data_IF_532351738112
#
_entry.id   IF_532351738112
#
_cell.length_a   1.000
_cell.length_b   1.000
_cell.length_c   1.000
_cell.angle_alpha   90.00
_cell.angle_beta   90.00
_cell.angle_gamma   90.00
#
_symmetry.space_group_name_H-M   'P 1'
#
loop_
_entity.id
_entity.type
_entity.pdbx_description
1 polymer ?
#
# COMPACT_ATOMS: atom_id res chain seq x y z
N UNK A 1 10.61 -23.73 33.78
CA UNK A 1 9.52 -23.23 32.66
C UNK A 1 8.69 -22.05 33.22
N UNK A 2 8.41 -20.95 32.49
CA UNK A 2 7.22 -20.15 32.41
C UNK A 2 6.91 -19.60 31.44
N UNK A 3 5.42 -19.51 31.83
CA UNK A 3 4.43 -18.83 30.43
C UNK A 3 4.22 -17.50 30.94
N UNK A 4 3.91 -17.78 29.25
CA UNK A 4 3.54 -16.16 29.03
C UNK A 4 2.14 -15.49 29.36
N UNK A 5 2.08 -14.91 30.42
CA UNK A 5 0.82 -14.45 30.80
C UNK A 5 -0.79 -13.65 29.70
N UNK A 6 -0.02 -13.27 28.58
CA UNK A 6 -0.85 -12.78 27.72
C UNK A 6 -1.52 -13.67 26.60
N UNK A 7 -0.03 -14.72 26.60
CA UNK A 7 -0.55 -15.59 24.99
C UNK A 7 -0.43 -16.95 25.45
N UNK A 8 -0.27 -17.49 27.04
CA UNK A 8 0.00 -19.11 27.22
C UNK A 8 1.14 -19.81 26.52
N UNK A 9 2.21 -19.24 25.92
CA UNK A 9 3.16 -19.99 25.55
C UNK A 9 4.18 -20.39 26.73
N UNK A 10 5.24 -21.48 27.01
CA UNK A 10 6.01 -21.95 27.49
C UNK A 10 7.22 -21.48 27.28
N UNK A 11 8.32 -20.71 28.02
CA UNK A 11 9.28 -20.60 28.30
C UNK A 11 10.61 -21.06 28.55
N UNK A 12 12.20 -21.05 28.36
CA UNK A 12 12.91 -21.63 29.80
C UNK A 12 13.20 -20.04 30.44
N UNK A 13 13.76 -20.35 31.44
CA UNK A 13 13.99 -19.34 32.55
C UNK A 13 14.79 -18.27 32.64
N UNK A 14 15.39 -18.15 31.80
CA UNK A 14 16.66 -17.12 30.71
C UNK A 14 15.85 -16.76 29.90
N UNK A 15 14.43 -16.64 29.09
CA UNK A 15 14.14 -15.99 28.10
C UNK A 15 13.27 -14.50 29.08
N UNK A 16 13.69 -13.29 28.37
CA UNK A 16 13.06 -12.00 29.62
C UNK A 16 11.72 -11.84 28.77
N UNK A 17 11.45 -11.92 27.55
CA UNK A 17 10.14 -11.35 26.98
C UNK A 17 9.62 -12.44 26.02
N UNK A 18 8.77 -12.22 25.58
CA UNK A 18 7.73 -13.52 25.24
C UNK A 18 7.94 -12.81 22.67
N UNK A 19 8.52 -14.17 22.93
CA UNK A 19 8.75 -13.66 21.19
C UNK A 19 7.49 -13.57 20.22
N UNK A 20 5.87 -14.54 20.52
CA UNK A 20 4.96 -14.01 20.34
C UNK A 20 4.07 -12.82 20.12
N UNK A 21 4.19 -12.54 21.76
CA UNK A 21 3.22 -10.81 21.73
C UNK A 21 3.95 -10.02 22.65
N UNK A 22 5.66 -10.10 22.37
CA UNK A 22 6.37 -9.09 23.28
C UNK A 22 6.11 -8.68 24.73
N UNK A 23 5.16 -9.69 25.04
CA UNK A 23 5.18 -9.45 26.69
C UNK A 23 6.72 -9.57 27.76
N UNK A 24 6.69 -8.64 28.56
CA UNK A 24 7.73 -8.74 29.32
C UNK A 24 7.75 -9.82 30.39
N UNK A 25 8.39 -11.03 31.32
CA UNK A 25 8.03 -11.79 31.34
C UNK A 25 9.19 -11.75 32.52
N UNK A 26 8.57 -10.73 33.86
CA UNK A 26 9.15 -10.62 35.13
C UNK A 26 9.55 -11.56 35.94
N UNK A 27 10.56 -11.59 36.68
CA UNK A 27 11.79 -10.46 36.76
C UNK A 27 13.39 -11.28 36.74
N UNK A 28 14.39 -10.78 37.04
CA UNK A 28 15.42 -10.86 37.95
C UNK A 28 15.01 -10.47 39.13
N UNK A 29 15.65 -11.05 39.86
CA UNK A 29 15.90 -10.56 41.32
C UNK A 29 17.56 -10.64 41.95
N UNK A 30 17.72 -9.24 41.98
CA UNK A 30 18.68 -8.45 42.63
C UNK A 30 19.29 -9.15 44.40
N UNK A 31 20.91 -9.51 44.57
CA UNK A 31 21.22 -9.17 45.85
C UNK A 31 22.74 -8.53 45.64
N UNK A 32 23.12 -7.66 46.56
CA UNK A 32 24.15 -7.46 46.57
C UNK A 32 25.30 -8.04 47.84
N UNK A 33 26.61 -7.54 48.16
CA UNK A 33 27.58 -8.15 48.25
C UNK A 33 28.54 -8.86 49.56
N UNK A 34 28.93 -10.36 49.54
CA UNK A 34 29.86 -10.18 50.54
C UNK A 34 31.17 -11.21 50.83
N UNK A 35 32.23 -10.67 50.99
CA UNK A 35 33.80 -11.26 51.81
C UNK A 35 34.40 -12.35 51.31
N UNK A 36 35.62 -12.08 51.31
CA UNK A 36 36.79 -12.82 51.45
C UNK A 36 36.85 -14.08 52.52
N UNK A 37 38.02 -14.85 52.27
CA UNK A 37 39.58 -15.32 52.06
C UNK A 37 39.52 -16.25 51.76
N UNK A 38 41.36 -17.47 51.70
CA UNK A 38 42.64 -17.29 51.05
C UNK A 38 42.76 -18.66 50.26
N UNK A 39 43.54 -18.34 49.24
CA UNK A 39 44.27 -19.55 48.29
C UNK A 39 44.88 -20.73 49.02
N UNK A 40 45.83 -21.50 48.26
CA UNK A 40 46.95 -21.22 47.81
C UNK A 40 47.53 -21.23 46.48
N UNK A 41 48.59 -20.25 46.25
CA UNK A 41 49.66 -20.51 45.18
C UNK A 41 49.58 -22.01 44.13
N UNK A 42 49.97 -21.54 42.91
CA UNK A 42 50.46 -20.65 42.09
C UNK A 42 51.27 -21.53 40.39
N UNK A 43 50.85 -20.92 39.73
CA UNK A 43 52.10 -20.97 38.55
C UNK A 43 51.92 -19.81 37.50
N UNK A 44 52.70 -19.68 36.85
CA UNK A 44 53.02 -18.38 36.36
C UNK A 44 52.48 -18.32 34.56
N UNK A 45 52.15 -17.69 33.55
CA UNK A 45 53.29 -17.06 32.54
C UNK A 45 52.38 -16.31 31.78
N UNK A 46 53.41 -15.07 31.75
CA UNK A 46 53.59 -13.50 30.25
C UNK A 46 52.51 -13.52 29.86
N UNK A 47 52.19 -11.98 30.29
CA UNK A 47 51.20 -10.93 29.25
C UNK A 47 53.05 -11.08 28.61
N UNK A 48 52.10 -9.86 27.20
CA UNK A 48 52.51 -9.05 26.96
C UNK A 48 51.86 -7.57 26.81
N UNK A 49 51.56 -6.50 28.00
CA UNK A 49 51.58 -5.41 27.89
C UNK A 49 51.18 -4.52 26.94
N UNK A 50 50.39 -4.55 25.81
CA UNK A 50 49.71 -3.04 24.75
C UNK A 50 48.46 -2.56 25.19
N UNK A 51 47.82 -1.94 26.21
CA UNK A 51 46.21 -0.93 25.62
C UNK A 51 45.96 -0.11 26.01
N UNK A 52 45.70 1.19 24.75
CA UNK A 52 45.79 2.73 24.70
C UNK A 52 43.98 2.71 26.09
N UNK A 53 44.63 3.41 26.95
CA UNK A 53 43.64 4.03 27.58
C UNK A 53 42.06 4.43 26.54
N UNK A 54 41.45 4.05 26.14
CA UNK A 54 40.27 4.30 25.90
C UNK A 54 39.38 5.10 25.99
N UNK A 55 39.54 6.41 25.78
CA UNK A 55 38.61 7.72 25.59
C UNK A 55 37.01 7.67 25.57
N UNK A 56 36.21 6.91 26.57
CA UNK A 56 34.98 5.85 25.97
C UNK A 56 33.81 7.40 26.22
N UNK A 57 33.09 7.36 25.52
CA UNK A 57 32.06 8.05 25.85
C UNK A 57 30.26 7.44 25.94
N UNK A 58 29.23 8.30 26.90
CA UNK A 58 28.22 7.70 27.01
C UNK A 58 27.33 7.45 26.19
N UNK A 59 26.32 6.35 25.88
CA UNK A 59 25.35 6.83 24.93
C UNK A 59 24.12 8.03 25.27
N UNK A 60 23.64 8.77 25.44
CA UNK A 60 22.65 9.76 25.91
C UNK A 60 21.26 8.66 26.00
N UNK A 61 20.75 7.87 25.13
CA UNK A 61 19.80 7.02 25.43
C UNK A 61 19.44 6.01 26.01
N UNK A 62 20.63 4.97 26.73
CA UNK A 62 20.85 3.57 26.86
C UNK A 62 22.36 4.02 27.88
N UNK A 63 22.82 4.60 28.00
CA UNK A 63 24.37 4.97 29.01
C UNK A 63 25.33 4.02 27.99
N UNK A 64 24.94 3.13 27.14
CA UNK A 64 25.98 2.03 26.82
C UNK A 64 27.44 3.06 26.56
N UNK A 65 28.64 2.28 27.31
CA UNK A 65 30.15 2.91 26.34
C UNK A 65 30.18 2.85 25.06
N UNK A 66 30.47 3.79 24.52
CA UNK A 66 30.38 4.04 22.93
C UNK A 66 32.26 4.74 22.71
N UNK A 67 33.05 4.30 21.77
CA UNK A 67 34.10 4.61 21.32
C UNK A 67 34.09 6.02 20.78
N UNK A 68 34.88 6.68 20.81
CA UNK A 68 34.90 8.44 20.38
C UNK A 68 34.12 8.40 19.47
N UNK A 69 34.65 7.59 18.14
CA UNK A 69 34.10 7.90 17.10
C UNK A 69 32.69 6.86 16.28
N UNK A 70 32.48 6.54 17.56
CA UNK A 70 30.83 5.76 16.96
C UNK A 70 30.00 6.78 16.92
N UNK A 71 29.55 6.82 15.44
CA UNK A 71 28.40 7.07 14.82
C UNK A 71 27.29 6.85 15.36
N UNK A 72 27.20 5.76 15.77
CA UNK A 72 25.66 5.54 16.66
C UNK A 72 25.93 4.33 17.38
N UNK A 73 25.06 3.76 18.38
CA UNK A 73 25.04 3.40 19.47
C UNK A 73 24.33 1.71 19.06
N UNK A 74 25.98 0.79 19.50
CA UNK A 74 25.61 -0.63 18.86
C UNK A 74 24.39 -1.56 19.75
N UNK A 75 23.84 -0.44 21.07
CA UNK A 75 23.15 -1.36 21.74
C UNK A 75 21.62 -0.97 21.45
N UNK A 76 21.25 0.40 21.21
CA UNK A 76 19.67 0.81 21.11
C UNK A 76 19.80 1.79 19.81
N UNK A 77 20.58 1.30 19.12
CA UNK A 77 20.92 2.39 17.70
C UNK A 77 20.71 4.07 17.68
N UNK A 78 20.72 4.91 18.75
CA UNK A 78 21.00 5.95 18.52
C UNK A 78 21.85 6.56 17.81
N UNK A 79 21.61 7.98 17.23
CA UNK A 79 22.90 8.10 16.81
C UNK A 79 23.74 9.45 17.51
N UNK A 80 24.94 9.26 17.26
CA UNK A 80 25.74 10.10 18.14
C UNK A 80 26.61 10.97 17.62
N UNK A 81 26.15 12.59 17.91
CA UNK A 81 27.44 13.58 16.96
C UNK A 81 28.76 12.88 17.44
N UNK A 82 29.00 13.09 15.96
CA UNK A 82 30.71 13.24 15.41
C UNK A 82 30.95 14.72 15.57
N UNK A 83 31.94 15.10 16.71
CA UNK A 83 32.13 16.74 16.64
C UNK A 83 33.53 16.97 15.78
N UNK A 84 33.15 17.31 14.50
CA UNK A 84 33.59 17.90 13.66
C UNK A 84 32.82 19.50 13.39
N UNK A 85 33.61 20.42 13.20
CA UNK A 85 33.29 22.35 13.20
C UNK A 85 32.03 22.53 11.89
N UNK A 86 31.68 23.35 11.94
CA UNK A 86 30.60 23.56 10.71
C UNK A 86 31.13 24.60 10.64
N UNK A 87 31.49 25.03 9.19
CA UNK A 87 31.76 26.21 8.40
C UNK A 87 30.35 26.54 7.69
N UNK A 88 30.01 27.64 7.86
CA UNK A 88 28.97 28.90 7.66
C UNK A 88 28.68 28.55 5.68
N UNK A 89 27.69 28.27 4.87
CA UNK A 89 27.67 27.77 3.69
C UNK A 89 26.44 28.33 3.20
N UNK A 90 26.89 29.55 2.35
CA UNK A 90 25.44 29.66 1.47
C UNK A 90 24.32 28.71 1.08
N UNK A 91 23.13 29.02 1.55
CA UNK A 91 22.37 28.02 0.95
C UNK A 91 21.69 27.98 -0.42
N UNK A 92 21.02 27.27 -1.13
CA UNK A 92 20.19 27.07 -2.13
C UNK A 92 19.28 26.32 -1.68
N UNK A 93 17.88 26.79 -2.58
CA UNK A 93 16.56 25.80 -2.46
C UNK A 93 16.66 24.84 -3.80
N UNK A 94 16.29 23.57 -3.28
CA UNK A 94 15.98 22.39 -3.81
C UNK A 94 14.59 22.51 -4.86
N UNK A 95 14.88 22.52 -5.94
CA UNK A 95 14.43 22.89 -7.16
C UNK A 95 13.24 22.15 -7.50
N UNK A 96 12.94 20.79 -6.61
CA UNK A 96 11.86 20.00 -6.58
C UNK A 96 11.17 20.12 -5.47
N UNK A 97 11.87 19.83 -3.77
CA UNK A 97 11.11 20.22 -3.13
C UNK A 97 10.81 21.50 -1.98
N UNK A 98 11.86 22.28 -2.69
CA UNK A 98 11.70 23.15 -1.60
C UNK A 98 12.57 23.43 -0.70
N UNK A 99 13.46 22.60 0.19
CA UNK A 99 14.09 22.26 0.92
C UNK A 99 15.91 22.94 0.71
N UNK A 100 16.39 23.56 1.66
CA UNK A 100 17.44 24.57 1.93
C UNK A 100 18.93 23.79 1.89
N UNK A 101 19.55 23.70 0.69
CA UNK A 101 20.85 22.90 0.82
C UNK A 101 21.95 23.61 0.70
N UNK A 102 22.86 23.04 0.79
CA UNK A 102 24.11 22.92 0.82
C UNK A 102 24.32 23.56 -0.86
N UNK A 103 25.36 24.60 -1.60
CA UNK A 103 25.56 25.02 -2.61
C UNK A 103 25.86 23.80 -3.46
N UNK A 104 27.04 22.96 -2.91
CA UNK A 104 27.77 21.98 -2.98
C UNK A 104 27.14 20.73 -2.98
N UNK A 105 26.02 20.95 -2.49
CA UNK A 105 25.24 19.42 -2.52
C UNK A 105 24.74 18.62 -3.63
N UNK A 106 25.16 17.28 -3.91
CA UNK A 106 25.29 16.97 -5.01
C UNK A 106 23.68 16.12 -5.37
N UNK A 107 23.22 16.37 -4.40
CA UNK A 107 21.82 15.45 -4.19
C UNK A 107 21.08 15.92 -2.99
N UNK A 108 19.47 16.38 -3.26
CA UNK A 108 19.16 16.58 -2.04
C UNK A 108 18.38 15.82 -1.07
N UNK A 109 18.88 15.94 0.33
CA UNK A 109 18.44 14.65 0.94
C UNK A 109 17.78 14.89 2.05
N UNK A 110 16.61 15.41 1.19
CA UNK A 110 14.97 15.09 1.22
C UNK A 110 14.13 14.85 0.47
N UNK A 111 14.44 14.44 -0.69
CA UNK A 111 13.90 14.13 -1.67
C UNK A 111 14.66 13.45 -3.02
N UNK A 112 15.87 13.39 -2.65
CA UNK A 112 17.02 12.13 -3.87
C UNK A 112 17.30 13.38 -5.30
N UNK A 113 16.32 14.34 -5.16
CA UNK A 113 16.57 14.36 -6.43
C UNK A 113 18.11 15.62 -6.49
N UNK A 114 18.66 15.07 -7.97
CA UNK A 114 20.18 15.01 -8.20
C UNK A 114 20.42 17.08 -8.40
N UNK A 115 21.13 17.51 -7.80
CA UNK A 115 21.72 19.06 -7.56
C UNK A 115 22.72 19.24 -8.53
N UNK A 116 22.15 19.92 -9.70
CA UNK A 116 22.89 20.02 -11.33
C UNK A 116 23.66 20.86 -11.11
N UNK A 117 25.62 20.71 -11.81
CA UNK A 117 25.38 21.60 -12.95
C UNK A 117 26.12 20.68 -14.10
N UNK A 118 25.91 21.00 -15.04
CA UNK A 118 25.92 20.47 -16.18
C UNK A 118 27.10 20.71 -17.50
N UNK A 119 27.27 19.61 -18.30
CA UNK A 119 27.98 19.68 -19.57
C UNK A 119 27.72 18.39 -20.62
N UNK A 120 27.48 18.59 -21.77
CA UNK A 120 28.08 19.80 -23.03
C UNK A 120 27.52 18.81 -24.25
N UNK A 121 26.58 19.37 -25.01
CA UNK A 121 26.97 19.06 -26.97
C UNK A 121 26.53 19.65 -27.34
N UNK A 122 27.38 20.93 -28.27
CA UNK A 122 27.22 21.81 -29.36
C UNK A 122 28.03 21.06 -30.17
N UNK A 123 27.52 21.55 -31.78
CA UNK A 123 26.88 22.72 -32.65
C UNK A 123 26.75 22.17 -34.20
N UNK A 124 25.60 22.37 -34.42
CA UNK A 124 26.28 23.52 -35.83
C UNK A 124 25.20 23.38 -36.90
N UNK A 125 23.76 25.19 -36.77
CA UNK A 125 23.56 25.08 -37.87
C UNK A 125 24.20 25.47 -38.99
N UNK A 126 23.95 25.51 -40.41
CA UNK A 126 23.90 27.10 -41.26
C UNK A 126 22.39 27.71 -41.16
N UNK A 127 22.55 29.15 -41.91
CA UNK A 127 21.51 29.30 -42.27
C UNK A 127 21.69 30.08 -43.59
N UNK A 128 20.46 29.77 -44.48
CA UNK A 128 21.12 31.07 -45.84
C UNK A 128 19.52 30.53 -46.81
N UNK A 129 18.68 31.85 -46.71
CA UNK A 129 17.55 32.34 -47.41
C UNK A 129 17.37 31.60 -49.30
N UNK A 130 16.16 31.71 -49.60
CA UNK A 130 16.08 32.24 -50.71
C UNK A 130 14.08 31.72 -51.04
N UNK A 131 13.85 33.10 -51.52
CA UNK A 131 12.28 33.13 -52.10
C UNK A 131 11.43 32.63 -52.66
N UNK A 132 10.26 31.84 -52.67
CA UNK A 132 9.44 32.60 -54.12
C UNK A 132 8.11 32.40 -53.20
N UNK A 133 7.47 33.39 -53.95
CA UNK A 133 5.82 33.99 -53.78
C UNK A 133 5.01 32.83 -54.10
N UNK A 134 3.94 32.55 -52.88
CA UNK A 134 2.66 32.66 -53.88
C UNK A 134 1.33 33.35 -52.61
N UNK A 135 0.72 34.14 -53.05
CA UNK A 135 -0.38 35.01 -52.70
C UNK A 135 -1.56 34.17 -52.80
N UNK A 136 -2.41 34.44 -51.58
CA UNK A 136 -3.77 34.29 -52.26
C UNK A 136 -4.73 33.55 -50.45
N UNK A 137 -5.23 35.04 -50.14
CA UNK A 137 -6.16 35.58 -49.21
C UNK A 137 -6.97 34.14 -48.63
N UNK A 138 -7.86 34.38 -47.09
CA UNK A 138 -8.00 35.41 -46.49
C UNK A 138 -8.24 34.62 -45.30
N UNK A 139 -7.99 34.90 -43.80
CA UNK A 139 -9.02 35.25 -42.87
C UNK A 139 -10.35 35.19 -42.72
N UNK A 140 -10.99 35.22 -42.20
CA UNK A 140 -10.90 34.91 -40.52
C UNK A 140 -12.12 34.63 -39.61
N UNK A 141 -12.04 34.36 -38.83
CA UNK A 141 -13.40 33.56 -37.83
C UNK A 141 -12.89 33.29 -36.51
N UNK A 142 -12.59 34.30 -36.12
CA UNK A 142 -12.43 34.51 -34.11
C UNK A 142 -13.20 35.59 -33.49
N UNK A 143 -13.80 35.95 -32.20
CA UNK A 143 -14.24 37.35 -31.25
C UNK A 143 -15.09 37.87 -31.91
N UNK A 144 -16.72 37.65 -31.27
CA UNK A 144 -17.09 38.40 -30.07
C UNK A 144 -18.91 37.56 -29.85
N UNK A 145 -18.76 37.16 -29.02
CA UNK A 145 -19.71 37.61 -27.81
C UNK A 145 -19.86 38.47 -27.51
N UNK A 146 -21.40 39.40 -27.64
CA UNK A 146 -22.09 40.25 -27.00
C UNK A 146 -23.07 41.14 -27.86
N UNK A 147 -23.89 41.76 -26.74
CA UNK A 147 -25.39 42.04 -26.96
C UNK A 147 -26.45 41.53 -27.83
N UNK A 148 -27.46 40.91 -26.93
CA UNK A 148 -28.83 41.23 -27.16
C UNK A 148 -29.71 42.34 -27.46
N UNK A 149 -30.61 41.47 -27.80
CA UNK A 149 -32.09 42.71 -27.79
C UNK A 149 -32.59 43.11 -29.06
N UNK A 150 -34.09 42.59 -29.23
CA UNK A 150 -35.01 43.28 -29.70
C UNK A 150 -35.60 42.69 -31.68
N UNK A 151 -36.55 42.37 -31.04
CA UNK A 151 -37.60 42.25 -32.83
C UNK A 151 -37.53 41.22 -33.34
N UNK A 152 -38.80 40.11 -32.63
CA UNK A 152 -39.81 39.88 -33.90
C UNK A 152 -41.10 39.94 -32.73
N UNK A 153 -42.05 40.54 -33.26
CA UNK A 153 -43.57 40.68 -32.66
C UNK A 153 -44.22 39.87 -34.09
N UNK A 154 -44.71 38.98 -33.45
CA UNK A 154 -46.15 38.59 -34.13
C UNK A 154 -47.77 37.92 -33.00
N UNK A 155 -48.57 38.89 -32.85
CA UNK A 155 -49.47 38.77 -31.57
C UNK A 155 -50.14 37.63 -32.34
N UNK A 156 -51.41 36.79 -30.79
CA UNK A 156 -52.54 36.33 -31.05
C UNK A 156 -52.57 34.98 -30.06
N UNK A 157 -53.08 35.64 -29.34
CA UNK A 157 -54.56 34.15 -28.88
C UNK A 157 -54.30 33.89 -27.04
N UNK A 158 -55.22 34.91 -26.39
CA UNK A 158 -55.53 34.27 -25.08
C UNK A 158 -55.60 32.57 -24.58
N UNK A 159 -55.15 32.61 -23.37
CA UNK A 159 -56.50 31.67 -22.55
C UNK A 159 -55.60 31.27 -21.20
N UNK A 160 -55.65 31.51 -20.00
CA UNK A 160 -56.14 30.76 -18.62
C UNK A 160 -55.26 29.41 -18.25
N UNK A 161 -54.04 29.61 -17.01
CA UNK A 161 -54.23 28.81 -16.23
C UNK A 161 -53.60 27.57 -15.76
N UNK A 162 -53.03 26.85 -14.42
CA UNK A 162 -52.23 27.55 -13.88
C UNK A 162 -50.86 26.43 -12.86
N UNK A 163 -50.19 26.67 -12.60
CA UNK A 163 -48.78 26.52 -12.15
C UNK A 163 -48.73 24.74 -12.07
N UNK A 164 -47.67 24.57 -12.63
CA UNK A 164 -46.72 23.25 -12.54
C UNK A 164 -45.54 22.78 -11.43
N UNK A 165 -46.90 22.41 -11.20
CA UNK A 165 -45.59 21.98 -10.03
C UNK A 165 -44.37 21.31 -10.06
N UNK A 166 -43.29 21.50 -8.85
CA UNK A 166 -42.32 21.16 -8.89
C UNK A 166 -42.33 19.76 -8.90
N UNK A 167 -41.91 18.83 -9.97
CA UNK A 167 -41.47 17.12 -9.58
C UNK A 167 -40.48 17.20 -8.97
N UNK A 168 -40.88 17.30 -7.58
CA UNK A 168 -39.51 16.51 -6.71
C UNK A 168 -39.75 15.20 -6.96
N UNK A 169 -38.84 14.56 -8.28
CA UNK A 169 -38.84 13.36 -7.91
C UNK A 169 -37.60 12.98 -7.03
N UNK A 170 -38.44 12.76 -5.57
CA UNK A 170 -37.31 11.89 -4.85
C UNK A 170 -37.14 10.79 -5.16
N UNK A 171 -36.12 10.70 -5.56
CA UNK A 171 -35.54 8.71 -5.22
C UNK A 171 -35.89 8.50 -4.09
N UNK A 172 -36.06 7.10 -3.84
CA UNK A 172 -36.46 6.62 -2.43
C UNK A 172 -34.87 6.79 -1.91
N UNK A 173 -34.90 7.06 -1.13
CA UNK A 173 -33.81 7.53 0.49
C UNK A 173 -33.69 5.94 0.23
N UNK A 174 -32.35 4.94 -0.19
CA UNK A 174 -31.78 3.54 0.16
C UNK A 174 -31.73 3.75 1.55
N UNK A 175 -32.56 3.16 2.67
CA UNK A 175 -32.57 2.95 3.75
C UNK A 175 -31.18 1.40 3.82
N UNK A 176 -29.81 2.64 4.21
CA UNK A 176 -29.03 1.44 4.15
C UNK A 176 -29.58 0.38 4.80
N UNK A 177 -28.51 -0.81 4.45
CA UNK A 177 -29.12 -1.92 4.94
C UNK A 177 -28.64 -2.47 6.28
N UNK A 178 -28.91 -2.61 7.41
CA UNK A 178 -28.83 -3.06 8.66
C UNK A 178 -28.02 -4.42 8.75
N UNK A 179 -26.75 -4.52 9.18
CA UNK A 179 -25.92 -5.52 9.62
C UNK A 179 -25.50 -5.62 10.74
N UNK A 180 -25.99 -5.46 11.55
CA UNK A 180 -25.79 -5.27 12.94
C UNK A 180 -25.65 -7.03 13.49
N UNK A 181 -26.58 -7.21 13.16
CA UNK A 181 -26.97 -9.41 13.43
C UNK A 181 -25.77 -10.01 12.64
N UNK A 182 -25.38 -9.41 12.10
CA UNK A 182 -24.84 -10.48 11.22
C UNK A 182 -23.20 -11.16 11.94
N UNK A 183 -22.56 -12.14 11.68
CA UNK A 183 -21.67 -12.54 12.52
C UNK A 183 -20.35 -13.13 11.33
N UNK A 184 -19.44 -13.60 12.24
CA UNK A 184 -17.99 -14.36 11.12
C UNK A 184 -18.09 -15.45 10.46
N UNK A 185 -18.42 -15.28 9.49
CA UNK A 185 -18.65 -16.35 8.07
C UNK A 185 -19.82 -15.74 7.81
N UNK A 186 -20.79 -15.49 7.99
CA UNK A 186 -21.97 -15.42 7.38
C UNK A 186 -21.94 -14.31 5.85
N UNK A 187 -22.67 -14.69 4.74
CA UNK A 187 -22.75 -13.66 4.04
C UNK A 187 -23.59 -12.51 4.41
N UNK A 188 -23.40 -11.71 3.09
CA UNK A 188 -24.26 -9.95 3.13
C UNK A 188 -23.99 -10.09 1.12
N UNK A 189 -25.65 -9.37 1.34
CA UNK A 189 -25.31 -8.30 -0.38
C UNK A 189 -24.99 -7.12 0.52
N UNK A 190 -24.12 -6.35 -0.82
CA UNK A 190 -23.28 -4.73 -0.36
C UNK A 190 -22.98 -4.39 -1.91
N UNK A 191 -23.85 -3.45 -2.07
CA UNK A 191 -22.88 -3.08 -3.74
C UNK A 191 -23.72 -3.92 -5.07
N UNK A 192 -23.14 -3.01 -5.77
CA UNK A 192 -23.54 -3.98 -7.62
C UNK A 192 -22.55 -3.81 -8.10
N UNK A 193 -22.16 -4.45 -8.97
CA UNK A 193 -20.97 -4.71 -10.08
C UNK A 193 -21.33 -5.18 -11.20
N UNK A 194 -21.45 -4.43 -12.62
CA UNK A 194 -21.47 -5.12 -13.90
C UNK A 194 -22.36 -5.53 -13.70
N UNK A 195 -24.13 -4.78 -13.22
CA UNK A 195 -25.63 -5.34 -13.11
C UNK A 195 -25.94 -6.57 -12.45
N UNK A 196 -24.51 -7.03 -11.40
CA UNK A 196 -24.97 -8.06 -11.02
C UNK A 196 -24.93 -7.53 -9.30
N UNK A 197 -26.01 -7.76 -8.50
CA UNK A 197 -25.30 -7.63 -6.83
C UNK A 197 -24.48 -8.57 -6.16
N UNK A 198 -23.76 -7.73 -5.45
CA UNK A 198 -22.39 -8.38 -4.82
C UNK A 198 -22.39 -9.09 -3.44
N UNK A 199 -21.70 -10.37 -3.40
CA UNK A 199 -21.79 -11.17 -2.31
C UNK A 199 -20.43 -11.24 -1.45
N UNK A 200 -20.74 -10.86 -0.13
CA UNK A 200 -19.69 -10.88 0.64
C UNK A 200 -19.66 -11.75 1.55
N UNK A 201 -18.06 -12.20 2.00
CA UNK A 201 -18.46 -12.77 3.09
C UNK A 201 -17.68 -12.24 4.65
N UNK A 202 -18.18 -12.00 5.42
CA UNK A 202 -17.80 -11.39 7.02
C UNK A 202 -16.50 -12.54 7.49
N UNK A 203 -15.55 -11.34 7.45
CA UNK A 203 -14.00 -12.41 7.76
C UNK A 203 -14.04 -11.85 9.67
N UNK A 204 -14.38 -10.83 9.76
CA UNK A 204 -14.38 -10.52 11.43
C UNK A 204 -15.38 -9.36 11.72
N UNK A 205 -15.74 -8.76 13.09
CA UNK A 205 -16.67 -8.14 13.59
C UNK A 205 -16.10 -8.17 14.65
N UNK A 206 -16.01 -6.38 14.55
CA UNK A 206 -15.30 -5.72 16.00
C UNK A 206 -15.54 -4.10 15.79
N UNK A 207 -15.87 -2.93 16.89
CA UNK A 207 -16.22 -1.98 17.21
C UNK A 207 -17.59 -1.36 15.96
N UNK A 208 -17.95 -1.91 15.87
CA UNK A 208 -19.17 -1.87 15.61
C UNK A 208 -19.07 -1.57 14.02
N UNK A 209 -18.04 -2.68 13.55
CA UNK A 209 -17.65 -3.00 12.20
C UNK A 209 -17.30 -4.27 11.44
N UNK A 210 -17.78 -4.65 10.40
CA UNK A 210 -17.90 -5.74 9.59
C UNK A 210 -16.32 -5.88 8.88
N UNK A 211 -15.58 -6.47 8.86
CA UNK A 211 -14.26 -6.58 7.79
C UNK A 211 -15.07 -7.73 6.87
N UNK A 212 -15.27 -7.56 5.30
CA UNK A 212 -15.80 -8.83 4.79
C UNK A 212 -15.19 -8.30 3.19
N UNK A 213 -15.05 -9.43 2.29
CA UNK A 213 -14.49 -9.49 1.09
C UNK A 213 -15.39 -10.56 0.63
N UNK A 214 -15.27 -10.22 -0.75
CA UNK A 214 -15.51 -10.66 -2.09
C UNK A 214 -16.12 -12.40 -1.73
N UNK A 215 -17.36 -12.86 -1.70
CA UNK A 215 -17.32 -14.33 -1.77
C UNK A 215 -16.79 -14.92 -3.42
N UNK A 216 -16.91 -13.99 -4.34
CA UNK A 216 -16.26 -14.61 -6.00
C UNK A 216 -15.31 -13.86 -6.15
N UNK A 217 -14.55 -13.85 -7.02
CA UNK A 217 -13.91 -12.75 -8.25
C UNK A 217 -14.68 -12.19 -8.62
N UNK A 218 -14.41 -10.83 -8.71
CA UNK A 218 -15.60 -9.55 -9.36
C UNK A 218 -14.97 -9.36 -10.93
N UNK A 219 -13.45 -9.48 -10.73
CA UNK A 219 -12.94 -9.39 -12.30
C UNK A 219 -11.62 -9.46 -12.39
N UNK A 220 -10.90 -8.80 -13.12
CA UNK A 220 -9.11 -9.19 -13.65
C UNK A 220 -8.70 -7.92 -13.73
N UNK A 221 -7.48 -7.60 -12.88
CA UNK A 221 -6.95 -6.53 -13.49
C UNK A 221 -5.40 -6.52 -12.91
N UNK A 222 -4.36 -5.75 -13.78
CA UNK A 222 -3.14 -5.88 -13.64
C UNK A 222 -2.97 -5.04 -12.07
N UNK A 223 -2.30 -5.99 -11.12
CA UNK A 223 -1.44 -5.24 -10.30
C UNK A 223 -1.02 -3.83 -10.33
N UNK A 224 -0.14 -3.40 -11.23
CA UNK A 224 0.26 -2.19 -12.20
C UNK A 224 0.34 -1.87 -13.67
N UNK A 225 0.31 -1.29 -13.98
CA UNK A 225 0.27 -1.09 -15.17
C UNK A 225 1.74 -0.89 -15.82
N UNK A 226 2.67 -0.83 -15.33
CA UNK A 226 4.03 -1.38 -15.87
C UNK A 226 4.64 -1.92 -15.46
N UNK A 227 5.75 -2.61 -15.72
CA UNK A 227 6.76 -3.52 -15.15
C UNK A 227 8.02 -2.91 -14.55
N UNK A 228 7.78 -2.96 -13.09
CA UNK A 228 8.96 -1.48 -12.62
C UNK A 228 8.40 -2.24 -10.82
N UNK A 229 9.59 -1.63 -10.34
CA UNK A 229 9.22 -1.60 -9.22
C UNK A 229 8.33 -1.29 -8.04
N UNK A 230 7.05 -1.68 -7.30
CA UNK A 230 5.91 -0.86 -6.72
C UNK A 230 5.34 -1.77 -6.35
N UNK A 231 5.01 -0.80 -4.83
CA UNK A 231 4.58 -1.24 -3.40
C UNK A 231 2.58 -1.07 -3.85
N UNK A 232 2.00 -1.08 -2.84
CA UNK A 232 0.60 -1.45 -2.75
C UNK A 232 0.22 0.06 -3.09
N UNK A 233 0.99 0.74 -2.03
CA UNK A 233 1.30 2.79 -2.27
C UNK A 233 0.54 3.06 -3.54
N UNK A 234 2.19 2.65 -4.39
CA UNK A 234 1.77 3.60 -5.82
C UNK A 234 1.25 2.35 -6.90
N UNK A 235 0.38 1.36 -6.77
CA UNK A 235 -0.24 0.26 -7.52
C UNK A 235 -1.17 1.15 -8.23
N UNK A 236 -1.47 0.73 -9.31
CA UNK A 236 -2.52 1.16 -10.50
C UNK A 236 -3.76 0.58 -10.00
N UNK A 237 -3.45 -1.04 -9.56
CA UNK A 237 -4.90 -1.38 -8.49
C UNK A 237 -5.31 -0.96 -7.69
N UNK A 238 -4.53 -0.64 -6.65
CA UNK A 238 -5.25 0.42 -5.48
C UNK A 238 -5.72 1.67 -6.08
N UNK A 239 -5.22 2.22 -7.23
CA UNK A 239 -6.18 3.44 -7.63
C UNK A 239 -7.44 2.99 -7.89
N UNK A 240 -7.64 2.04 -8.86
CA UNK A 240 -8.91 1.52 -9.49
C UNK A 240 -9.78 0.97 -8.56
N UNK A 241 -9.39 0.62 -7.35
CA UNK A 241 -10.12 -0.49 -6.33
C UNK A 241 -10.57 1.04 -5.39
N UNK A 242 -9.93 2.05 -4.80
CA UNK A 242 -10.48 3.26 -4.27
C UNK A 242 -10.86 4.52 -5.26
N UNK A 243 -10.84 4.06 -6.37
CA UNK A 243 -11.56 5.04 -7.29
C UNK A 243 -12.73 4.79 -8.46
N UNK A 244 -12.34 3.96 -9.55
CA UNK A 244 -13.07 3.56 -10.32
C UNK A 244 -14.64 2.24 -9.79
N UNK A 245 -13.54 1.15 -9.44
CA UNK A 245 -14.43 0.22 -8.47
C UNK A 245 -15.33 0.69 -7.78
N UNK A 246 -14.88 1.70 -6.99
CA UNK A 246 -15.88 2.17 -5.34
C UNK A 246 -16.47 2.97 -5.65
N UNK A 247 -16.54 3.85 -7.01
CA UNK A 247 -17.10 4.64 -7.52
C UNK A 247 -18.72 3.99 -8.48
N UNK A 248 -18.45 3.12 -9.29
CA UNK A 248 -19.45 2.34 -9.84
C UNK A 248 -19.94 1.12 -8.89
N UNK A 249 -19.25 1.00 -7.81
CA UNK A 249 -20.10 -0.45 -7.33
C UNK A 249 -20.79 -0.11 -6.04
N UNK A 250 -20.95 1.05 -5.81
CA UNK A 250 -21.27 1.49 -4.16
C UNK A 250 -22.33 2.46 -4.90
N UNK A 251 -23.40 2.80 -3.89
CA UNK A 251 -25.14 3.93 -3.69
C UNK A 251 -24.33 4.76 -3.15
N UNK A 252 -24.64 6.32 -3.28
CA UNK A 252 -24.46 7.09 -2.11
C UNK A 252 -24.87 6.90 -0.87
N UNK A 253 -25.47 6.05 -0.36
CA UNK A 253 -25.93 5.42 1.07
C UNK A 253 -24.87 4.07 1.27
N UNK A 254 -24.52 3.50 0.53
CA UNK A 254 -23.55 2.31 1.16
C UNK A 254 -22.19 3.11 1.01
N UNK A 255 -21.91 4.14 0.28
CA UNK A 255 -20.67 4.70 0.72
C UNK A 255 -20.37 5.43 1.63
N UNK A 256 -21.43 5.69 2.49
CA UNK A 256 -21.64 6.10 3.73
C UNK A 256 -21.38 5.12 4.92
N UNK A 257 -21.52 4.29 4.88
CA UNK A 257 -21.20 2.76 5.46
C UNK A 257 -19.53 2.46 5.48
N UNK A 258 -19.16 2.30 4.19
CA UNK A 258 -17.51 2.12 3.63
C UNK A 258 -16.68 2.94 4.30
N UNK A 259 -15.58 2.36 5.11
CA UNK A 259 -14.69 2.84 6.14
C UNK A 259 -13.95 3.13 5.24
N UNK A 260 -12.94 4.49 5.58
CA UNK A 260 -11.25 4.76 5.41
C UNK A 260 -10.75 4.00 6.40
N UNK A 261 -9.43 3.06 6.01
CA UNK A 261 -9.26 1.88 7.13
C UNK A 261 -7.88 2.19 6.72
N UNK A 262 -6.78 2.20 8.02
CA UNK A 262 -5.44 2.24 8.31
C UNK A 262 -4.83 0.86 7.70
N UNK A 263 -4.52 0.48 6.15
CA UNK A 263 -4.11 -0.60 6.01
C UNK A 263 -2.48 -0.75 6.51
N UNK A 264 -1.93 -1.78 7.15
CA UNK A 264 -0.47 -1.88 7.41
C UNK A 264 0.30 -2.70 6.04
N UNK A 265 0.91 -2.15 5.17
CA UNK A 265 1.61 -2.42 4.82
C UNK A 265 3.60 -3.32 4.78
N UNK A 266 3.04 -4.47 5.79
CA UNK A 266 4.12 -5.13 5.99
C UNK A 266 4.83 -5.66 5.24
N UNK A 267 6.29 -5.90 5.26
CA UNK A 267 7.13 -6.43 4.40
C UNK A 267 6.69 -7.92 4.06
N UNK A 268 6.59 -8.69 3.03
CA UNK A 268 6.46 -10.22 2.82
C UNK A 268 7.51 -10.75 3.89
N UNK A 269 6.59 -11.61 4.43
CA UNK A 269 7.20 -12.21 5.70
C UNK A 269 8.24 -13.27 5.31
N UNK A 270 7.71 -14.24 4.04
CA UNK A 270 9.01 -15.12 3.95
C UNK A 270 9.93 -14.58 3.51
N UNK A 271 10.13 -13.53 2.07
CA UNK A 271 11.13 -13.23 1.37
C UNK A 271 11.72 -11.94 1.37
N UNK A 272 10.73 -11.12 2.92
CA UNK A 272 11.89 -9.79 3.49
C UNK A 272 11.38 -8.37 2.39
N UNK A 273 10.72 -8.63 1.12
CA UNK A 273 10.61 -7.29 0.05
C UNK A 273 9.66 -6.84 0.76
N UNK A 274 10.31 -5.36 0.54
CA UNK A 274 9.34 -3.75 1.13
C UNK A 274 7.42 -4.05 0.57
N UNK A 275 7.28 -3.48 1.73
CA UNK A 275 5.81 -3.41 1.35
C UNK A 275 5.37 -1.70 1.40
N UNK A 276 6.32 -1.26 1.24
CA UNK A 276 5.73 0.13 1.62
C UNK A 276 5.86 0.96 2.50
N UNK A 277 4.60 2.19 2.35
CA UNK A 277 4.42 2.61 3.42
C UNK A 277 2.75 2.11 3.33
N UNK A 278 2.27 2.19 4.60
CA UNK A 278 1.12 2.21 4.81
C UNK A 278 -0.01 3.23 4.48
N UNK A 279 -1.84 2.92 3.94
CA UNK A 279 -2.09 3.53 3.20
C UNK A 279 -3.47 3.69 3.94
N UNK A 280 -4.06 4.48 3.36
CA UNK A 280 -5.69 4.53 3.84
C UNK A 280 -6.53 4.88 3.32
N UNK A 281 -7.36 3.51 3.00
CA UNK A 281 -7.81 3.13 1.64
C UNK A 281 -9.33 2.42 1.87
N UNK A 282 -10.36 2.61 1.26
CA UNK A 282 -11.66 2.43 1.90
C UNK A 282 -11.84 0.91 1.11
N UNK A 283 -11.48 0.25 0.10
CA UNK A 283 -11.22 -1.13 -0.70
C UNK A 283 -9.87 -0.86 -0.90
N UNK A 284 -9.82 -2.21 -0.06
CA UNK A 284 -7.92 -3.02 -0.51
C UNK A 284 -8.50 -4.39 -0.71
N UNK A 285 -7.26 -4.87 -1.15
CA UNK A 285 -6.92 -6.76 -1.09
C UNK A 285 -6.51 -6.82 0.80
N UNK A 286 -6.31 -8.15 0.71
CA UNK A 286 -6.04 -8.57 2.18
C UNK A 286 -4.36 -9.00 1.79
N UNK A 287 -3.28 -8.62 2.82
CA UNK A 287 -1.85 -8.89 3.05
C UNK A 287 -1.76 -10.62 2.77
N UNK A 288 -0.51 -11.49 2.89
CA UNK A 288 -0.27 -12.25 3.04
C UNK A 288 -1.06 -12.75 4.71
N UNK A 289 -0.71 -11.76 5.64
CA UNK A 289 -0.51 -12.37 7.01
C UNK A 289 -2.25 -12.40 7.21
N UNK A 290 -3.23 -11.38 6.92
CA UNK A 290 -4.50 -11.48 6.84
C UNK A 290 -5.30 -12.26 6.36
N UNK A 291 -4.61 -12.67 4.68
CA UNK A 291 -5.06 -13.84 4.42
C UNK A 291 -5.04 -15.34 5.24
N UNK A 292 -3.93 -15.51 5.49
CA UNK A 292 -3.39 -16.63 6.94
C UNK A 292 -4.23 -16.51 8.20
N UNK A 293 -4.39 -15.09 8.31
CA UNK A 293 -5.23 -14.92 9.98
C UNK A 293 -6.57 -15.37 9.88
N UNK A 294 -7.31 -15.05 8.78
CA UNK A 294 -8.89 -14.90 8.67
C UNK A 294 -9.35 -16.16 7.79
N UNK A 295 -8.73 -16.61 7.61
CA UNK A 295 -8.65 -18.03 6.85
C UNK A 295 -8.36 -18.84 7.09
N UNK A 296 -8.71 -20.40 7.78
CA UNK A 296 -8.62 -21.34 8.82
C UNK A 296 -7.32 -22.80 7.94
N UNK A 297 -7.91 -22.62 6.46
CA UNK A 297 -7.16 -23.13 5.50
C UNK A 297 -6.62 -22.52 4.36
N UNK A 298 -6.09 -23.61 3.22
CA UNK A 298 -5.87 -23.33 2.30
C UNK A 298 -7.28 -23.17 1.07
N UNK A 299 -8.02 -24.59 1.57
CA UNK A 299 -9.01 -25.20 1.48
C UNK A 299 -10.26 -23.70 1.23
N UNK A 300 -10.04 -22.84 2.49
CA UNK A 300 -11.14 -21.41 2.46
C UNK A 300 -10.26 -20.34 1.77
N UNK A 301 -9.33 -20.34 0.69
CA UNK A 301 -8.80 -19.40 0.18
C UNK A 301 -8.81 -19.19 -1.37
N UNK A 302 -9.11 -20.49 -1.89
CA UNK A 302 -9.30 -20.35 -3.09
C UNK A 302 -11.14 -20.01 -3.16
N UNK A 303 -10.85 -19.41 -4.63
CA UNK A 303 -12.23 -18.64 -4.93
C UNK A 303 -12.82 -18.94 -6.53
N UNK A 304 -14.12 -18.89 -6.40
CA UNK A 304 -14.68 -19.06 -7.71
C UNK A 304 -14.86 -17.45 -8.42
N UNK A 305 -15.40 -17.44 -9.64
CA UNK A 305 -15.56 -16.44 -10.38
C UNK A 305 -16.70 -16.24 -11.00
N UNK A 306 -17.60 -14.73 -10.47
CA UNK A 306 -18.82 -14.53 -11.13
C UNK A 306 -18.82 -14.62 -12.71
N UNK A 307 -19.88 -14.61 -13.27
CA UNK A 307 -20.08 -14.54 -14.52
C UNK A 307 -19.58 -13.77 -15.62
N UNK A 308 -19.60 -12.19 -15.03
CA UNK A 308 -18.64 -10.77 -15.31
C UNK A 308 -17.42 -11.14 -15.81
N UNK A 309 -16.66 -11.83 -14.40
CA UNK A 309 -15.19 -12.09 -14.28
C UNK A 309 -14.68 -13.03 -15.66
N UNK A 310 -15.83 -14.04 -15.61
CA UNK A 310 -15.30 -14.85 -16.82
C UNK A 310 -15.78 -14.45 -18.08
N UNK A 311 -16.57 -13.80 -18.50
CA UNK A 311 -16.88 -13.06 -19.50
C UNK A 311 -15.20 -11.93 -20.06
N UNK A 312 -14.28 -11.85 -19.07
CA UNK A 312 -13.01 -10.90 -18.95
C UNK A 312 -12.62 -11.57 -19.84
N UNK A 313 -12.25 -12.54 -19.52
CA UNK A 313 -11.11 -13.80 -19.96
C UNK A 313 -10.96 -14.23 -21.48
N UNK A 314 -11.82 -13.54 -22.37
CA UNK A 314 -11.72 -13.58 -23.63
C UNK A 314 -10.67 -12.10 -24.35
N UNK A 315 -10.11 -11.56 -23.54
CA UNK A 315 -9.19 -10.34 -23.93
C UNK A 315 -8.11 -9.67 -23.50
N UNK A 316 -7.05 -11.04 -22.69
CA UNK A 316 -5.76 -10.92 -22.70
C UNK A 316 -5.00 -11.93 -22.89
N UNK A 317 -3.92 -12.35 -23.79
CA UNK A 317 -3.15 -13.62 -24.04
C UNK A 317 -1.64 -12.96 -22.69
N UNK A 318 -1.90 -12.10 -21.88
CA UNK A 318 -1.37 -11.45 -20.72
C UNK A 318 -1.91 -12.01 -19.42
N UNK A 319 -3.05 -12.55 -19.51
CA UNK A 319 -3.52 -13.46 -18.13
C UNK A 319 -2.96 -14.97 -17.99
N UNK A 320 -2.14 -15.15 -16.91
CA UNK A 320 -2.15 -16.47 -16.33
C UNK A 320 -3.06 -17.18 -16.45
N UNK A 321 -3.04 -18.48 -16.90
CA UNK A 321 -2.16 -19.73 -17.46
C UNK A 321 -2.09 -19.06 -18.63
N UNK A 322 -3.31 -18.37 -19.62
CA UNK A 322 -2.41 -17.60 -20.76
C UNK A 322 -3.90 -18.07 -21.49
N UNK A 323 -3.14 -18.74 -22.75
CA UNK A 323 -4.09 -18.74 -23.91
C UNK A 323 -5.60 -19.78 -23.70
N UNK A 324 -5.21 -20.78 -23.21
CA UNK A 324 -5.79 -21.73 -22.33
C UNK A 324 -6.68 -21.99 -21.08
N UNK A 325 -6.92 -20.91 -20.82
CA UNK A 325 -7.48 -20.70 -19.86
C UNK A 325 -8.77 -20.89 -19.07
N UNK A 326 -9.87 -21.72 -20.23
CA UNK A 326 -11.14 -23.08 -19.98
C UNK A 326 -10.63 -23.94 -20.13
N UNK A 327 -9.34 -24.56 -20.52
CA UNK A 327 -9.13 -25.77 -19.98
C UNK A 327 -8.61 -25.74 -18.66
N UNK A 328 -7.57 -25.38 -18.19
CA UNK A 328 -7.58 -24.38 -17.02
C UNK A 328 -8.35 -24.99 -15.52
N UNK A 329 -9.50 -23.92 -15.96
CA UNK A 329 -10.85 -24.14 -15.59
C UNK A 329 -11.41 -25.41 -15.20
N UNK A 330 -11.47 -26.40 -16.30
CA UNK A 330 -12.23 -27.50 -15.88
C UNK A 330 -10.93 -28.15 -15.09
N UNK A 331 -9.55 -28.43 -15.18
CA UNK A 331 -8.75 -28.78 -14.31
C UNK A 331 -8.83 -28.94 -12.61
N UNK A 332 -8.92 -27.75 -12.89
CA UNK A 332 -8.93 -26.61 -11.21
C UNK A 332 -10.32 -26.67 -11.07
N UNK A 333 -11.45 -27.31 -11.42
CA UNK A 333 -12.99 -27.70 -10.81
C UNK A 333 -13.18 -25.62 -10.97
N UNK A 334 -13.05 -24.61 -11.72
CA UNK A 334 -13.46 -23.46 -11.81
C UNK A 334 -12.88 -22.96 -10.83
N UNK A 335 -11.85 -22.97 -10.28
CA UNK A 335 -10.86 -22.34 -8.93
C UNK A 335 -9.92 -21.31 -9.79
N UNK A 336 -9.73 -20.18 -9.33
CA UNK A 336 -8.73 -19.39 -9.61
C UNK A 336 -7.95 -18.47 -8.32
N UNK A 337 -7.06 -18.51 -8.90
CA UNK A 337 -5.77 -17.48 -8.36
C UNK A 337 -6.40 -15.96 -7.86
N UNK A 338 -5.91 -15.31 -7.03
CA UNK A 338 -6.25 -14.29 -7.12
C UNK A 338 -5.24 -13.60 -6.03
N UNK A 339 -4.86 -11.91 -6.21
CA UNK A 339 -4.35 -10.96 -5.94
C UNK A 339 -4.53 -10.65 -4.50
N UNK A 340 -3.06 -10.78 -3.74
CA UNK A 340 -2.83 -9.93 -2.26
C UNK A 340 -2.12 -8.83 -2.72
N UNK A 341 -2.35 -7.62 -1.65
CA UNK A 341 -1.69 -6.41 -1.88
C UNK A 341 -0.07 -6.94 -1.16
N UNK A 342 0.36 -7.95 -0.87
CA UNK A 342 1.79 -7.77 -0.27
C UNK A 342 2.26 -8.17 -1.51
N UNK A 343 3.94 -7.84 -1.45
CA UNK A 343 4.71 -7.85 -2.40
C UNK A 343 5.06 -8.87 -2.41
N UNK A 344 5.67 -10.42 -3.28
CA UNK A 344 6.12 -11.36 -3.85
C UNK A 344 7.75 -10.70 -3.29
N UNK A 345 9.03 -11.96 -4.07
CA UNK A 345 10.18 -12.41 -3.51
C UNK A 345 11.04 -10.77 -3.96
N UNK A 346 10.15 -9.94 -5.38
CA UNK A 346 10.66 -9.21 -6.01
C UNK A 346 9.67 -8.17 -6.17
N UNK A 347 10.08 -6.56 -6.16
CA UNK A 347 9.21 -5.89 -5.81
C UNK A 347 8.32 -5.29 -7.31
N UNK A 348 8.89 -6.30 -7.94
CA UNK A 348 7.73 -6.53 -9.79
C UNK A 348 6.69 -7.45 -9.79
N UNK A 349 7.07 -8.10 -8.13
CA UNK A 349 5.57 -8.88 -8.14
C UNK A 349 4.74 -8.93 -7.31
N UNK A 350 3.92 -9.29 -7.17
CA UNK A 350 3.05 -9.73 -5.89
C UNK A 350 2.73 -10.79 -5.62
N UNK A 351 2.06 -10.99 -4.44
CA UNK A 351 1.99 -12.27 -3.53
C UNK A 351 0.35 -12.57 -4.20
N UNK A 352 0.31 -14.13 -4.72
CA UNK A 352 -1.01 -14.43 -4.69
C UNK A 352 -1.53 -15.39 -4.05
N UNK A 353 -2.77 -15.42 -3.97
CA UNK A 353 -3.39 -16.83 -3.42
C UNK A 353 -3.93 -17.99 -4.95
N UNK A 354 -3.46 -19.30 -4.81
CA UNK A 354 -3.45 -20.14 -5.47
C UNK A 354 -4.96 -20.86 -5.88
N UNK A 355 -5.03 -21.53 -6.73
CA UNK A 355 -6.40 -22.53 -7.34
C UNK A 355 -6.56 -23.59 -6.21
N UNK A 356 -5.48 -24.07 -5.33
CA UNK A 356 -5.34 -24.92 -4.21
C UNK A 356 -5.57 -24.19 -3.27
N UNK A 357 -5.89 -22.74 -3.19
CA UNK A 357 -5.65 -21.68 -2.24
C UNK A 357 -4.43 -21.56 -0.99
N UNK A 358 -3.17 -22.06 -1.58
CA UNK A 358 -1.76 -21.84 -1.11
C UNK A 358 -1.30 -20.86 -1.46
N UNK A 359 -0.66 -19.43 -0.34
CA UNK A 359 -0.23 -18.76 -0.90
C UNK A 359 1.20 -18.50 -1.14
N UNK A 360 1.76 -18.34 -3.18
CA UNK A 360 2.61 -17.75 -3.56
C UNK A 360 3.04 -16.97 -3.22
N UNK A 361 4.31 -16.87 -2.44
CA UNK A 361 4.78 -15.46 -2.05
C UNK A 361 6.38 -15.39 -3.01
N UNK A 362 6.65 -16.33 -3.84
CA UNK A 362 7.43 -16.50 -4.83
C UNK A 362 6.59 -15.64 -6.22
N UNK A 363 5.73 -15.92 -6.40
CA UNK A 363 4.89 -15.54 -7.25
C UNK A 363 5.23 -15.01 -8.41
N UNK A 364 6.40 -15.43 -9.09
CA UNK A 364 7.33 -15.28 -10.26
C UNK A 364 6.84 -14.78 -11.75
N UNK A 365 5.81 -15.33 -12.22
CA UNK A 365 4.70 -15.50 -13.66
C UNK A 365 3.25 -15.33 -13.38
N UNK A 366 2.78 -15.84 -12.36
CA UNK A 366 1.79 -15.67 -11.96
C UNK A 366 1.40 -14.45 -10.72
N UNK A 367 1.97 -13.33 -10.49
CA UNK A 367 2.32 -12.89 -9.89
C UNK A 367 3.17 -11.31 -10.10
N UNK A 368 3.63 -11.81 -11.62
CA UNK A 368 3.82 -10.54 -12.37
C UNK A 368 2.98 -9.63 -12.38
N UNK A 369 2.81 -8.09 -11.79
CA UNK A 369 2.76 -6.90 -11.54
C UNK A 369 1.84 -6.41 -13.19
N UNK A 370 2.30 -7.09 -14.30
CA UNK A 370 1.40 -6.43 -15.38
C UNK A 370 0.28 -7.57 -15.82
N UNK A 371 0.40 -8.73 -15.00
CA UNK A 371 -0.21 -9.87 -15.53
C UNK A 371 -1.50 -9.45 -15.53
N UNK A 372 -2.91 -9.36 -16.03
CA UNK A 372 -4.03 -9.75 -15.47
C UNK A 372 -4.30 -10.58 -14.92
N UNK A 373 -4.52 -10.77 -13.45
CA UNK A 373 -4.94 -11.64 -12.46
C UNK A 373 -6.55 -10.82 -11.50
N UNK A 374 -6.66 -12.28 -10.57
CA UNK A 374 -8.51 -11.64 -10.31
C UNK A 374 -7.98 -10.79 -8.78
N UNK A 375 -9.12 -10.69 -8.95
CA UNK A 375 -9.39 -9.42 -7.61
C UNK A 375 -10.37 -9.54 -7.16
N UNK A 376 -10.19 -9.65 -5.59
CA UNK A 376 -11.16 -10.25 -4.57
C UNK A 376 -10.98 -8.96 -3.31
N UNK A 377 -11.47 -7.89 -3.48
CA UNK A 377 -11.43 -6.54 -2.97
C UNK A 377 -12.39 -7.30 -1.26
N UNK A 378 -11.69 -6.55 -0.32
CA UNK A 378 -11.93 -6.63 0.76
C UNK A 378 -12.37 -4.98 1.75
N UNK A 379 -13.35 -4.60 2.28
CA UNK A 379 -13.55 -3.48 2.86
C UNK A 379 -13.85 -3.32 4.41
N UNK A 380 -13.75 -2.46 5.24
CA UNK A 380 -14.78 -2.20 6.49
C UNK A 380 -15.81 -1.83 6.54
N UNK A 381 -16.70 -2.09 7.21
CA UNK A 381 -18.26 -1.35 6.84
C UNK A 381 -19.05 -1.32 8.34
N UNK A 382 -19.32 -0.16 8.84
CA UNK A 382 -19.90 0.54 9.47
C UNK A 382 -21.57 -0.17 9.98
N UNK A 383 -21.76 -0.92 11.12
CA UNK A 383 -23.12 -1.75 11.08
C UNK A 383 -23.84 -1.29 12.17
#
# INVERSE_FOLDING_TARGET
>A
MKKCPSCGKEYGDEVCFCSLCGEKLRNATSAEPAKKEPGPASEKNDAPANSPKQDLRLCPQCGAKLEKDSVFCLKCGERVASGGKAPSQELRLCQNCGAKLPKDAAFCEKCGAPGGAAQTAASKKPANSRALLIAGVGAALVLAAILCVVLVHKKGGDSDAPGAAAVTASAPADMGKDFSGMNVGDAIEFGKYQDADIEWQVLDKKDGKLLIISKEVLGFQQYNSSFSNVTWEGSSLRTWLNDDFYNAAFSASEKQSIQETHVINNHNPDEGTDGGQDTYDKVFLLSIDEAKTYFNSDDARYCYMTPYAKSQLSKPASTWPGDDFDGYLEENGGKVFWWLRSPGFDPRVASVVQDNGEIDTFASDIGDVTCYNAVRPAMWIKI
#
